data_IF_099178677957
#
_entry.id   IF_099178677957
#
_cell.length_a   1.000
_cell.length_b   1.000
_cell.length_c   1.000
_cell.angle_alpha   90.00
_cell.angle_beta   90.00
_cell.angle_gamma   90.00
#
_symmetry.space_group_name_H-M   'P 1'
#
loop_
_entity.id
_entity.type
_entity.pdbx_description
1 polymer ?
#
# COMPACT_ATOMS: atom_id res chain seq x y z
N UNK A 1 24.70 -16.27 6.71
CA UNK A 1 24.01 -14.94 7.15
C UNK A 1 23.39 -14.40 6.45
N UNK A 2 22.14 -14.17 6.50
CA UNK A 2 20.71 -13.89 6.06
C UNK A 2 20.61 -12.30 6.20
N UNK A 3 21.21 -11.52 5.34
CA UNK A 3 20.85 -10.18 5.44
C UNK A 3 19.13 -9.93 5.33
N UNK A 4 18.75 -9.42 6.19
CA UNK A 4 17.01 -8.63 6.06
C UNK A 4 17.14 -7.51 5.89
N UNK A 5 17.58 -7.72 4.79
CA UNK A 5 17.20 -6.24 3.58
C UNK A 5 16.14 -5.99 3.61
N UNK A 6 15.17 -5.99 3.97
CA UNK A 6 13.39 -5.45 4.21
C UNK A 6 13.00 -4.08 3.55
N UNK A 7 12.75 -4.58 2.27
CA UNK A 7 11.64 -3.40 1.59
C UNK A 7 10.55 -3.35 2.33
N UNK A 8 10.17 -2.56 2.55
CA UNK A 8 8.50 -2.17 3.49
C UNK A 8 7.54 -2.49 2.03
N UNK A 9 7.50 -3.85 1.82
CA UNK A 9 6.40 -4.48 1.21
C UNK A 9 5.32 -4.98 1.91
N UNK A 10 3.83 -4.79 1.65
CA UNK A 10 2.69 -5.46 2.44
C UNK A 10 2.14 -5.98 1.36
N UNK A 11 1.48 -7.19 1.41
CA UNK A 11 1.07 -8.14 0.51
C UNK A 11 -0.42 -7.77 1.17
N UNK A 12 -1.34 -8.23 0.59
CA UNK A 12 -2.47 -8.51 1.19
C UNK A 12 -3.46 -8.76 0.28
N UNK A 13 -3.97 -10.50 0.82
CA UNK A 13 -4.38 -11.15 0.22
C UNK A 13 -5.62 -11.12 0.75
N UNK A 14 -6.97 -11.13 0.61
CA UNK A 14 -8.42 -10.92 1.04
C UNK A 14 -9.39 -12.09 0.20
N UNK A 15 -10.07 -13.11 1.44
CA UNK A 15 -10.94 -13.77 0.87
C UNK A 15 -12.32 -13.23 -0.10
N UNK A 16 -12.94 -13.60 -1.23
CA UNK A 16 -13.48 -12.74 -1.66
C UNK A 16 -15.06 -12.49 -1.41
N UNK A 17 -15.48 -13.43 0.20
CA UNK A 17 -16.56 -12.89 0.82
C UNK A 17 -16.58 -11.95 1.63
N UNK A 18 -15.31 -11.32 1.54
CA UNK A 18 -15.00 -10.03 2.10
C UNK A 18 -15.48 -8.65 1.23
N UNK A 19 -15.54 -9.20 -0.55
CA UNK A 19 -16.03 -7.64 -1.34
C UNK A 19 -16.81 -7.13 -0.89
N UNK A 20 -16.57 -5.62 -0.36
CA UNK A 20 -18.03 -4.85 -0.46
C UNK A 20 -18.02 -4.75 0.85
N UNK A 21 -16.90 -5.36 1.82
CA UNK A 21 -17.31 -5.39 3.43
C UNK A 21 -15.77 -5.14 3.94
N UNK A 22 -15.10 -4.00 2.97
CA UNK A 22 -13.73 -3.60 3.33
C UNK A 22 -13.68 -1.79 3.73
N UNK A 23 -12.97 -1.65 4.73
CA UNK A 23 -12.96 -0.16 4.48
C UNK A 23 -11.20 0.25 5.12
N UNK A 24 -10.48 1.44 4.87
CA UNK A 24 -9.73 1.68 5.29
C UNK A 24 -8.58 2.17 4.31
N UNK A 25 -7.51 2.24 4.55
CA UNK A 25 -5.96 2.76 3.58
C UNK A 25 -6.09 1.85 2.54
N UNK A 26 -6.89 0.40 1.98
CA UNK A 26 -6.64 -0.09 1.10
C UNK A 26 -8.26 -0.12 0.23
N UNK A 27 -8.98 0.90 0.73
CA UNK A 27 -10.57 1.38 -0.04
C UNK A 27 -11.80 -0.05 0.58
N UNK A 28 -12.78 -0.01 0.02
CA UNK A 28 -13.80 -0.04 -0.20
C UNK A 28 -14.28 -1.81 -0.99
N UNK A 29 -13.27 -1.89 -1.74
CA UNK A 29 -13.38 -3.28 -2.46
C UNK A 29 -14.39 -3.55 -3.17
N UNK A 30 -15.28 -2.84 -3.87
CA UNK A 30 -16.68 -2.45 -4.37
C UNK A 30 -16.63 -2.67 -6.14
N UNK A 31 -15.18 -2.65 -6.69
CA UNK A 31 -14.54 -2.45 -7.60
C UNK A 31 -14.97 -0.99 -8.67
N UNK A 32 -15.23 -0.25 -7.98
CA UNK A 32 -15.40 1.24 -7.53
C UNK A 32 -14.53 2.07 -6.88
N UNK A 33 -13.56 2.43 -8.03
CA UNK A 33 -11.94 2.95 -7.73
C UNK A 33 -12.57 4.57 -6.83
N UNK A 34 -13.88 4.82 -7.88
CA UNK A 34 -14.42 6.56 -7.11
C UNK A 34 -14.42 6.80 -5.97
N UNK A 35 -14.96 5.62 -4.85
CA UNK A 35 -14.82 5.76 -3.28
C UNK A 35 -13.80 5.34 -2.24
N UNK A 36 -12.17 4.73 -2.82
CA UNK A 36 -11.45 3.89 -2.53
C UNK A 36 -10.97 5.10 -1.17
N UNK A 37 -10.68 6.49 -1.61
CA UNK A 37 -10.62 7.53 -0.69
C UNK A 37 -11.29 7.88 0.02
N UNK A 38 -12.32 6.78 0.76
CA UNK A 38 -13.52 7.40 1.65
C UNK A 38 -12.75 8.02 3.01
N UNK A 39 -12.92 8.73 3.99
CA UNK A 39 -12.47 8.74 4.90
C UNK A 39 -13.22 7.88 6.27
N UNK A 40 -12.96 7.84 7.24
CA UNK A 40 -13.50 7.24 8.55
C UNK A 40 -14.70 7.82 9.00
N UNK A 41 -16.13 7.14 9.42
CA UNK A 41 -16.77 7.95 10.06
C UNK A 41 -17.82 8.96 9.31
N UNK A 42 -17.13 9.14 8.28
CA UNK A 42 -18.07 10.49 8.00
C UNK A 42 -18.68 10.77 6.26
N UNK A 43 -18.91 9.29 5.48
CA UNK A 43 -18.88 9.44 3.97
C UNK A 43 -18.47 10.36 2.98
N UNK A 44 -17.56 11.14 3.66
CA UNK A 44 -16.62 12.00 2.52
C UNK A 44 -15.60 11.05 1.75
N UNK A 45 -15.88 11.34 0.69
CA UNK A 45 -14.63 11.01 -0.52
C UNK A 45 -13.63 11.93 -0.72
N UNK A 46 -12.42 11.83 -1.04
CA UNK A 46 -11.41 12.81 -1.22
C UNK A 46 -10.99 11.96 -2.65
N UNK A 47 -11.04 12.81 -3.62
CA UNK A 47 -10.79 12.57 -5.25
C UNK A 47 -9.27 11.95 -5.62
N UNK A 48 -9.11 11.23 -6.07
CA UNK A 48 -8.46 10.62 -6.48
C UNK A 48 -7.18 11.35 -7.22
N UNK A 49 -7.67 12.63 -8.23
CA UNK A 49 -7.23 13.56 -8.51
C UNK A 49 -6.51 14.49 -7.78
N UNK A 50 -6.68 14.68 -6.51
CA UNK A 50 -6.29 15.68 -5.63
C UNK A 50 -4.93 15.37 -5.54
N UNK A 51 -4.27 16.56 -4.59
CA UNK A 51 -3.03 16.46 -4.49
C UNK A 51 -2.32 15.60 -3.60
N UNK A 52 -0.90 15.40 -3.51
CA UNK A 52 -0.82 14.55 -2.45
C UNK A 52 -1.12 15.22 -0.87
N UNK A 53 -0.86 16.07 -1.50
CA UNK A 53 -0.96 16.98 0.05
C UNK A 53 -2.60 16.71 0.82
N UNK A 54 -3.17 17.13 -0.04
CA UNK A 54 -4.90 16.56 0.12
C UNK A 54 -5.09 15.42 0.52
N UNK A 55 -4.49 14.16 -0.13
CA UNK A 55 -4.83 13.25 -0.12
C UNK A 55 -4.07 12.96 1.42
N UNK A 56 -2.88 12.95 1.83
CA UNK A 56 -2.20 12.84 2.98
C UNK A 56 -3.07 13.05 3.95
N UNK A 57 -3.41 14.82 4.32
CA UNK A 57 -4.39 15.38 5.37
C UNK A 57 -5.55 15.13 5.48
N UNK A 58 -6.23 14.93 4.35
CA UNK A 58 -7.94 14.29 3.98
C UNK A 58 -8.20 13.44 3.98
N UNK A 59 -7.35 12.66 3.68
CA UNK A 59 -7.90 10.43 3.55
C UNK A 59 -6.78 10.18 4.58
N UNK A 60 -5.45 10.17 4.22
CA UNK A 60 -4.34 8.83 5.21
C UNK A 60 -4.20 9.63 6.49
N UNK A 61 -4.13 10.95 6.89
CA UNK A 61 -4.44 11.57 8.39
C UNK A 61 -5.55 11.09 9.01
N UNK A 62 -6.75 10.89 8.36
CA UNK A 62 -7.84 10.59 8.94
C UNK A 62 -8.29 9.18 9.31
N UNK A 63 -7.39 8.22 8.93
CA UNK A 63 -7.11 6.64 9.27
C UNK A 63 -6.43 6.76 10.12
N UNK A 64 -5.70 7.23 11.14
CA UNK A 64 -5.10 6.78 12.19
C UNK A 64 -5.58 6.50 13.70
N UNK A 65 -4.95 5.39 13.38
CA UNK A 65 -5.69 4.75 14.96
C UNK A 65 -5.61 5.13 16.56
N UNK A 66 -6.69 5.39 17.07
CA UNK A 66 -7.19 6.15 18.01
C UNK A 66 -6.32 5.20 19.05
N UNK A 67 -6.43 5.73 20.60
CA UNK A 67 -5.61 4.75 21.65
C UNK A 67 -6.53 4.20 21.91
N UNK A 68 -7.81 4.13 22.14
CA UNK A 68 -9.63 2.99 22.22
C UNK A 68 -9.37 2.65 21.57
N UNK A 69 -8.59 2.47 20.23
CA UNK A 69 -9.68 1.49 18.96
C UNK A 69 -8.16 0.00 19.05
N UNK A 70 -6.68 0.56 19.29
CA UNK A 70 -5.74 -0.02 19.30
C UNK A 70 -5.55 -1.39 19.67
N UNK A 71 -5.44 -2.25 18.90
CA UNK A 71 -5.36 -3.73 18.97
C UNK A 71 -4.01 -3.97 19.36
N UNK A 72 -2.94 -3.31 19.30
CA UNK A 72 -1.29 -3.71 19.40
C UNK A 72 -1.32 -3.97 21.48
N UNK A 73 -0.53 -4.53 21.52
CA UNK A 73 0.05 -4.89 23.09
C UNK A 73 1.33 -3.76 23.02
N UNK A 74 1.51 -3.08 24.06
CA UNK A 74 2.19 -2.14 24.74
C UNK A 74 3.25 -2.53 25.86
N UNK A 75 4.08 -2.13 26.00
CA UNK A 75 4.74 -2.22 27.03
C UNK A 75 4.42 -1.43 28.63
N UNK A 76 4.45 -1.70 29.76
CA UNK A 76 4.60 -0.65 30.26
C UNK A 76 4.94 0.73 30.31
N UNK A 77 3.98 1.36 30.68
CA UNK A 77 3.94 3.07 30.57
C UNK A 77 4.29 3.42 29.22
N UNK A 78 3.89 2.81 28.29
CA UNK A 78 3.74 3.15 26.97
C UNK A 78 2.08 2.45 26.25
N UNK A 79 2.12 3.39 25.26
CA UNK A 79 0.59 3.21 24.93
C UNK A 79 0.60 4.04 22.89
N UNK A 80 -0.55 4.04 22.34
CA UNK A 80 -0.72 4.16 20.88
C UNK A 80 -0.03 5.67 20.98
N UNK A 81 -0.22 6.26 21.68
CA UNK A 81 0.78 7.83 21.53
C UNK A 81 1.51 8.20 21.35
N UNK A 82 2.68 6.85 22.23
CA UNK A 82 3.92 6.78 22.45
C UNK A 82 4.86 6.78 21.19
N UNK A 83 3.62 6.28 19.76
CA UNK A 83 4.41 5.32 18.94
C UNK A 83 3.80 6.31 17.63
N UNK A 84 3.27 7.74 18.27
CA UNK A 84 2.62 8.14 16.97
C UNK A 84 2.95 9.98 16.94
N UNK A 85 3.37 10.02 15.85
CA UNK A 85 3.97 11.49 15.76
C UNK A 85 2.63 12.05 14.85
N UNK A 86 1.92 13.09 15.62
CA UNK A 86 0.77 13.79 15.31
C UNK A 86 0.96 15.36 14.27
N UNK A 87 2.71 15.74 14.41
CA UNK A 87 3.36 16.71 13.70
C UNK A 87 3.76 16.14 12.42
N UNK A 88 4.13 14.94 11.84
CA UNK A 88 4.78 14.31 11.23
C UNK A 88 4.50 14.61 9.76
N UNK A 89 5.35 15.58 9.02
CA UNK A 89 5.10 15.70 7.41
C UNK A 89 5.62 14.63 6.95
N UNK A 90 4.99 13.88 5.32
CA UNK A 90 5.97 13.33 4.94
C UNK A 90 6.51 14.21 3.55
N UNK A 91 7.47 13.81 2.97
CA UNK A 91 7.38 14.60 1.56
C UNK A 91 6.73 13.81 0.45
N UNK A 92 5.53 15.42 0.51
CA UNK A 92 4.98 15.12 -0.76
C UNK A 92 4.87 15.42 -1.93
N UNK A 93 6.02 16.07 -2.51
CA UNK A 93 6.78 16.08 -3.75
C UNK A 93 6.72 14.58 -4.39
N UNK A 94 6.07 14.92 -5.57
CA UNK A 94 6.21 13.81 -6.63
C UNK A 94 7.66 13.54 -7.25
N UNK A 95 8.01 12.21 -6.92
CA UNK A 95 9.77 12.19 -7.15
C UNK A 95 9.53 12.66 -8.65
N UNK A 96 10.51 13.79 -9.45
CA UNK A 96 10.92 13.84 -10.90
C UNK A 96 12.54 13.45 -10.76
N UNK A 97 12.37 12.31 -11.49
CA UNK A 97 13.97 11.36 -11.70
C UNK A 97 14.00 11.57 -13.30
N UNK A 98 14.88 12.26 -13.22
CA UNK A 98 16.02 12.10 -14.54
C UNK A 98 16.38 10.31 -14.73
N UNK A 99 15.90 9.57 -15.29
CA UNK A 99 16.28 8.09 -15.63
C UNK A 99 18.27 7.99 -16.01
N UNK A 100 19.03 8.14 -15.23
CA UNK A 100 19.99 7.49 -15.45
C UNK A 100 20.05 6.21 -15.66
N UNK A 101 21.74 5.95 -16.26
CA UNK A 101 21.83 4.13 -16.66
C UNK A 101 22.31 3.62 -15.60
N UNK A 102 22.32 4.32 -14.20
CA UNK A 102 22.35 3.43 -13.39
C UNK A 102 20.64 2.91 -12.86
N UNK A 103 19.93 3.78 -12.59
CA UNK A 103 18.67 3.56 -11.97
C UNK A 103 18.05 2.54 -13.23
N UNK A 104 18.16 2.72 -14.46
CA UNK A 104 18.14 1.76 -15.88
C UNK A 104 18.67 0.16 -15.28
N UNK A 105 19.69 0.01 -14.92
CA UNK A 105 20.16 -0.82 -14.58
C UNK A 105 19.78 -1.80 -13.71
N UNK A 106 19.34 -0.97 -12.42
CA UNK A 106 18.82 -1.85 -11.40
C UNK A 106 17.22 -1.54 -11.27
N UNK A 107 16.77 -0.40 -12.00
CA UNK A 107 14.86 -0.61 -11.78
C UNK A 107 14.26 -1.04 -13.05
N UNK A 108 14.59 -0.42 -13.83
CA UNK A 108 14.50 -0.74 -15.60
C UNK A 108 12.97 0.33 -15.32
N UNK A 109 12.41 0.31 -15.74
CA UNK A 109 11.27 1.24 -15.78
C UNK A 109 10.52 1.23 -14.63
N UNK A 110 10.32 0.83 -13.80
CA UNK A 110 9.88 0.74 -12.38
C UNK A 110 10.02 2.14 -11.53
N UNK A 111 9.37 3.13 -11.38
CA UNK A 111 8.90 4.41 -10.77
C UNK A 111 9.74 4.40 -9.61
N UNK A 112 8.69 3.03 -8.43
CA UNK A 112 9.09 2.47 -7.08
C UNK A 112 10.53 2.39 -6.84
N UNK A 113 11.00 1.19 -7.55
CA UNK A 113 12.75 0.92 -7.58
C UNK A 113 13.19 1.90 -7.61
N UNK A 114 12.51 2.89 -8.58
CA UNK A 114 13.98 4.33 -9.17
C UNK A 114 13.76 5.39 -7.28
N UNK A 115 12.64 5.35 -7.19
CA UNK A 115 12.46 6.40 -5.90
C UNK A 115 13.25 5.53 -4.74
N UNK A 116 13.02 4.54 -4.57
CA UNK A 116 13.89 3.71 -3.33
C UNK A 116 15.36 4.07 -3.71
N UNK A 117 15.55 3.79 -4.49
CA UNK A 117 17.35 3.85 -5.07
C UNK A 117 17.78 5.21 -4.75
N UNK A 118 16.92 6.37 -5.11
CA UNK A 118 17.52 7.57 -5.35
C UNK A 118 17.36 8.37 -3.61
N UNK A 119 16.42 7.73 -2.35
CA UNK A 119 16.48 8.05 -1.45
C UNK A 119 16.87 7.38 -0.49
N UNK A 120 17.64 5.88 -0.85
CA UNK A 120 18.22 5.06 -0.34
C UNK A 120 19.70 4.58 -0.51
N UNK A 121 20.28 5.28 -1.84
CA UNK A 121 21.19 5.22 -2.48
C UNK A 121 22.01 3.80 -1.83
N UNK A 122 20.91 2.81 -2.00
CA UNK A 122 20.96 1.15 -2.14
C UNK A 122 20.41 0.19 -3.25
N UNK A 123 21.39 -0.46 -4.25
CA UNK A 123 20.76 -1.26 -5.43
C UNK A 123 20.30 -2.22 -4.94
N UNK A 124 20.32 -2.75 -3.41
CA UNK A 124 20.16 -4.08 -3.22
C UNK A 124 19.03 -3.78 -2.48
N UNK A 125 18.46 -2.13 -1.72
CA UNK A 125 16.96 -1.89 -1.31
C UNK A 125 16.32 -2.02 -2.00
N UNK A 126 16.58 -1.31 -3.66
CA UNK A 126 15.48 -0.92 -4.90
C UNK A 126 15.45 -1.90 -5.33
N UNK A 127 15.84 -2.94 -5.47
CA UNK A 127 15.90 -4.19 -6.17
C UNK A 127 14.78 -5.18 -5.74
N UNK A 128 14.70 -5.08 -4.54
CA UNK A 128 13.28 -5.68 -3.45
C UNK A 128 12.30 -5.16 -3.29
N UNK A 129 12.27 -3.76 -4.10
CA UNK A 129 10.85 -3.25 -4.45
C UNK A 129 10.70 -4.27 -5.90
N UNK A 130 11.82 -4.12 -6.79
CA UNK A 130 11.07 -4.98 -7.99
C UNK A 130 10.91 -6.47 -7.72
N UNK A 131 11.19 -7.11 -6.44
CA UNK A 131 10.57 -8.48 -6.60
C UNK A 131 9.43 -8.17 -6.29
N UNK A 132 9.38 -7.41 -5.18
CA UNK A 132 8.18 -7.58 -4.54
C UNK A 132 6.73 -7.01 -5.41
N UNK A 133 7.14 -6.14 -6.04
CA UNK A 133 6.04 -5.79 -7.61
C UNK A 133 6.21 -7.31 -8.82
N UNK A 134 7.15 -8.03 -8.72
CA UNK A 134 7.28 -9.20 -9.51
C UNK A 134 6.21 -10.71 -8.78
N UNK A 135 6.15 -10.29 -7.68
CA UNK A 135 5.65 -11.34 -6.74
C UNK A 135 4.02 -11.00 -6.37
N UNK A 136 3.55 -9.60 -6.41
CA UNK A 136 1.94 -9.04 -6.64
C UNK A 136 1.81 -9.67 -7.97
N UNK A 137 2.07 -9.21 -9.20
CA UNK A 137 1.98 -9.51 -10.22
C UNK A 137 1.01 -11.15 -10.42
N UNK A 138 2.40 -11.91 -10.08
CA UNK A 138 2.63 -13.08 -9.95
C UNK A 138 0.96 -13.92 -8.92
N UNK A 139 0.95 -13.44 -7.69
CA UNK A 139 0.15 -13.65 -7.29
C UNK A 139 -1.28 -13.06 -7.45
N UNK A 140 -1.52 -11.71 -8.19
CA UNK A 140 -2.83 -11.35 -9.09
C UNK A 140 -3.21 -12.63 -9.88
N UNK A 141 -2.57 -12.97 -10.79
CA UNK A 141 -2.19 -13.78 -11.86
C UNK A 141 -3.12 -15.37 -11.39
N UNK A 142 -2.42 -15.52 -10.07
CA UNK A 142 -2.76 -16.99 -9.06
C UNK A 142 -3.95 -16.95 -8.78
N UNK A 143 -4.67 -15.67 -8.56
CA UNK A 143 -5.62 -15.44 -7.67
C UNK A 143 -7.17 -15.00 -9.02
N UNK A 144 -6.48 -14.54 -10.46
CA UNK A 144 -7.74 -14.56 -11.22
C UNK A 144 -8.54 -15.94 -11.21
N UNK A 145 -9.66 -15.71 -11.20
CA UNK A 145 -10.52 -17.00 -11.40
C UNK A 145 -10.19 -17.70 -13.23
N UNK A 146 -9.84 -18.91 -12.89
CA UNK A 146 -9.92 -19.79 -14.19
C UNK A 146 -10.85 -19.65 -14.69
N UNK A 147 -11.42 -19.40 -16.17
CA UNK A 147 -12.67 -19.75 -16.66
C UNK A 147 -13.13 -20.97 -16.24
N UNK A 148 -13.76 -21.61 -15.43
CA UNK A 148 -14.06 -23.16 -15.00
C UNK A 148 -15.36 -23.05 -15.46
N UNK A 149 -15.50 -23.97 -17.08
CA UNK A 149 -16.69 -24.38 -17.35
C UNK A 149 -17.33 -25.26 -16.24
N UNK A 150 -18.07 -24.44 -15.24
CA UNK A 150 -19.10 -25.20 -14.32
C UNK A 150 -20.14 -25.91 -15.63
N UNK A 151 -19.58 -27.13 -15.91
CA UNK A 151 -20.64 -27.94 -16.77
C UNK A 151 -21.44 -28.43 -15.56
N UNK A 152 -22.36 -28.03 -15.71
CA UNK A 152 -24.11 -28.99 -14.51
C UNK A 152 -24.06 -29.87 -15.28
N UNK A 153 -23.30 -30.91 -14.18
CA UNK A 153 -24.35 -31.69 -13.90
C UNK A 153 -25.20 -32.16 -13.44
N UNK A 154 -26.77 -31.72 -14.16
CA UNK A 154 -27.78 -31.95 -13.17
C UNK A 154 -28.21 -34.17 -13.59
N UNK A 155 -28.30 -34.26 -12.54
CA UNK A 155 -29.46 -35.42 -12.50
C UNK A 155 -28.69 -36.59 -13.07
#
# INVERSE_FOLDING_TARGET
MTTHDDALTILVTIPNRFKYNTHGMLGTWNDDQSDDLQRPDDDVIIPATSSMETIFHEFGNTWRVKKNESLFYYRPGYNQSSYTNYNYTPSLIEPTFSLDDRIGHVCGTSQLCAFDLLVTAREEFAGQTLRAIEQYQSTRKDLEPGIGHYQTQRR
#
